data_IF_454572155231
#
_entry.id   IF_454572155231
#
_cell.length_a   1.000
_cell.length_b   1.000
_cell.length_c   1.000
_cell.angle_alpha   90.00
_cell.angle_beta   90.00
_cell.angle_gamma   90.00
#
_symmetry.space_group_name_H-M   'P 1'
#
loop_
_entity.id
_entity.type
_entity.pdbx_description
1 polymer ?
#
# COMPACT_ATOMS: atom_id res chain seq x y z
N UNK A 1 -10.44 -3.08 -39.18
CA UNK A 1 -11.38 -2.73 -38.27
C UNK A 1 -10.66 -1.33 -37.33
N UNK A 2 -11.21 -0.47 -37.40
CA UNK A 2 -10.52 0.58 -36.59
C UNK A 2 -11.61 0.99 -35.35
N UNK A 3 -11.07 0.94 -34.24
CA UNK A 3 -11.68 1.06 -32.77
C UNK A 3 -10.94 2.22 -32.14
N UNK A 4 -11.17 3.11 -31.02
CA UNK A 4 -10.84 3.93 -30.77
C UNK A 4 -11.90 4.55 -29.42
N UNK A 5 -11.44 4.24 -28.10
CA UNK A 5 -11.65 4.97 -26.86
C UNK A 5 -11.19 6.05 -26.35
N UNK A 6 -12.00 7.03 -26.02
CA UNK A 6 -12.06 8.64 -26.13
C UNK A 6 -12.56 8.86 -24.86
N UNK A 7 -12.14 9.73 -23.95
CA UNK A 7 -13.21 11.33 -22.95
C UNK A 7 -14.16 11.59 -24.22
N UNK A 8 -15.38 11.78 -23.54
CA UNK A 8 -16.24 12.99 -24.40
C UNK A 8 -15.96 14.03 -24.43
N UNK A 9 -15.32 14.83 -23.98
CA UNK A 9 -14.85 15.87 -24.44
C UNK A 9 -13.79 15.85 -25.67
N UNK A 10 -13.15 14.91 -26.31
CA UNK A 10 -11.87 14.67 -27.24
C UNK A 10 -12.94 14.01 -28.13
N UNK A 11 -14.21 13.40 -28.72
CA UNK A 11 -15.14 12.93 -29.10
C UNK A 11 -14.63 13.97 -30.50
N UNK A 12 -15.14 14.99 -30.43
CA UNK A 12 -14.74 15.87 -31.46
C UNK A 12 -13.46 15.88 -32.42
N UNK A 13 -12.58 16.20 -32.06
CA UNK A 13 -10.90 15.81 -32.40
C UNK A 13 -10.85 14.45 -32.65
N UNK A 14 -11.19 13.75 -31.91
CA UNK A 14 -10.91 12.17 -32.63
C UNK A 14 -11.57 11.75 -33.93
N UNK A 15 -13.01 12.43 -33.79
CA UNK A 15 -14.11 11.69 -35.27
C UNK A 15 -13.14 12.66 -36.60
N UNK A 16 -12.51 14.06 -36.73
CA UNK A 16 -12.00 14.89 -37.30
C UNK A 16 -10.50 13.74 -37.72
N UNK A 17 -9.60 13.65 -37.13
CA UNK A 17 -8.48 12.77 -36.74
C UNK A 17 -8.73 11.38 -37.97
N UNK A 18 -10.04 10.63 -37.52
CA UNK A 18 -10.47 9.40 -38.32
C UNK A 18 -10.82 9.62 -39.07
N UNK A 19 -11.73 10.20 -40.00
CA UNK A 19 -11.98 10.82 -41.24
C UNK A 19 -11.07 11.29 -41.95
N UNK A 20 -10.19 12.31 -41.39
CA UNK A 20 -8.75 12.79 -42.41
C UNK A 20 -8.04 11.95 -42.75
N UNK A 21 -7.63 10.91 -42.00
CA UNK A 21 -6.64 9.98 -41.83
C UNK A 21 -6.76 8.46 -42.99
N UNK A 22 -8.53 8.53 -42.77
CA UNK A 22 -8.75 6.75 -43.03
C UNK A 22 -9.87 6.01 -44.16
N UNK A 23 -9.77 7.67 -45.12
CA UNK A 23 -10.88 7.18 -46.18
C UNK A 23 -12.22 6.89 -45.83
N UNK A 24 -12.58 7.06 -44.44
CA UNK A 24 -13.56 6.83 -44.40
C UNK A 24 -15.17 7.79 -44.35
N UNK A 25 -15.71 7.31 -44.41
CA UNK A 25 -16.89 8.09 -45.03
C UNK A 25 -18.07 9.16 -43.85
N UNK A 26 -17.73 7.79 -42.70
CA UNK A 26 -18.76 7.74 -41.42
C UNK A 26 -17.89 7.20 -40.37
N UNK A 27 -18.60 8.04 -39.15
CA UNK A 27 -18.36 6.83 -37.76
C UNK A 27 -19.12 6.27 -37.21
N UNK A 28 -19.37 5.06 -36.54
CA UNK A 28 -20.18 4.73 -35.86
C UNK A 28 -19.79 4.72 -34.37
N UNK A 29 -20.30 5.89 -33.40
CA UNK A 29 -20.19 5.95 -32.53
C UNK A 29 -21.49 5.41 -31.03
N UNK A 30 -20.74 4.82 -29.89
CA UNK A 30 -21.41 4.62 -28.84
C UNK A 30 -21.39 5.30 -27.58
N UNK A 31 -22.06 5.55 -26.45
CA UNK A 31 -20.89 5.90 -25.23
C UNK A 31 -20.98 5.07 -24.39
N UNK A 32 -19.73 4.62 -23.69
CA UNK A 32 -19.82 3.42 -22.78
C UNK A 32 -19.55 3.97 -21.38
N UNK A 33 -20.20 3.16 -20.51
CA UNK A 33 -19.90 3.53 -19.09
C UNK A 33 -19.08 2.59 -18.61
N UNK A 34 -18.34 2.52 -17.61
CA UNK A 34 -17.09 1.76 -17.26
C UNK A 34 -17.32 1.27 -15.21
N UNK A 35 -17.21 0.37 -14.66
CA UNK A 35 -16.84 0.38 -13.49
C UNK A 35 -15.60 0.22 -13.26
N UNK A 36 -14.69 1.28 -12.30
CA UNK A 36 -13.16 1.26 -12.56
C UNK A 36 -13.15 0.61 -10.87
N UNK A 37 -11.91 -0.41 -10.64
CA UNK A 37 -12.16 -0.69 -9.22
C UNK A 37 -10.59 0.51 -8.63
N UNK A 38 -10.70 0.70 -7.31
CA UNK A 38 -9.43 1.49 -6.53
C UNK A 38 -8.08 0.80 -7.18
N UNK A 39 -7.21 1.40 -7.40
CA UNK A 39 -6.29 0.87 -8.26
C UNK A 39 -4.76 1.59 -7.81
N UNK A 40 -3.83 1.05 -7.35
CA UNK A 40 -2.11 1.98 -7.16
C UNK A 40 -1.32 1.58 -7.32
N UNK A 41 -0.43 2.11 -8.02
CA UNK A 41 1.27 1.83 -7.77
C UNK A 41 1.66 2.03 -7.33
N UNK A 42 2.55 0.33 -6.84
CA UNK A 42 3.37 0.39 -5.14
C UNK A 42 4.74 -0.17 -6.14
N UNK A 43 5.81 0.59 -5.33
CA UNK A 43 7.19 0.47 -5.59
C UNK A 43 8.03 -0.60 -5.00
N UNK A 44 8.28 -1.95 -5.08
CA UNK A 44 8.81 -2.95 -4.58
C UNK A 44 10.08 -3.18 -4.76
N UNK A 45 10.78 -3.54 -3.58
CA UNK A 45 12.66 -4.12 -3.87
C UNK A 45 12.34 -5.32 -3.62
N UNK A 46 12.90 -6.15 -4.76
CA UNK A 46 13.21 -7.50 -4.79
C UNK A 46 14.79 -7.99 -4.98
N UNK A 47 14.80 -9.21 -5.36
CA UNK A 47 16.50 -9.71 -5.29
C UNK A 47 17.05 -9.03 -6.41
N UNK A 48 15.77 -8.88 -7.58
CA UNK A 48 16.71 -8.48 -9.00
C UNK A 48 16.80 -6.53 -9.01
N UNK A 49 16.21 -6.14 -7.57
CA UNK A 49 16.37 -4.72 -8.13
C UNK A 49 14.58 -4.53 -7.67
N UNK A 50 14.70 -3.49 -7.97
CA UNK A 50 13.38 -2.48 -7.92
C UNK A 50 11.84 -2.62 -9.34
N UNK A 51 10.92 -2.76 -8.91
CA UNK A 51 10.17 -2.97 -9.83
C UNK A 51 8.90 -1.92 -9.26
N UNK A 52 7.88 -1.90 -9.72
CA UNK A 52 6.50 -1.44 -9.81
C UNK A 52 5.18 -2.31 -10.06
N UNK A 53 4.35 -2.63 -9.01
CA UNK A 53 3.35 -3.28 -8.99
C UNK A 53 2.06 -2.66 -8.71
N UNK A 54 0.91 -2.89 -10.08
CA UNK A 54 -0.19 -2.52 -9.91
C UNK A 54 -1.05 -3.09 -8.81
N UNK A 55 -1.47 -2.63 -7.80
CA UNK A 55 -2.52 -3.19 -7.04
C UNK A 55 -4.25 -2.61 -6.98
N UNK A 56 -4.79 -3.68 -7.99
CA UNK A 56 -6.05 -3.29 -7.48
C UNK A 56 -7.05 -4.10 -6.31
N UNK A 57 -8.08 -3.24 -6.24
CA UNK A 57 -9.46 -3.76 -5.07
C UNK A 57 -10.50 -4.10 -5.60
N UNK A 58 -10.52 -5.11 -5.55
CA UNK A 58 -11.68 -5.98 -6.33
C UNK A 58 -12.39 -5.94 -4.70
N UNK A 59 -14.28 -5.87 -5.36
CA UNK A 59 -15.14 -6.39 -4.52
C UNK A 59 -14.81 -8.40 -4.03
N UNK A 60 -14.68 -8.07 -2.70
CA UNK A 60 -14.43 -9.60 -2.27
C UNK A 60 -15.93 -10.50 -2.20
N UNK A 61 -15.72 -11.38 -1.47
CA UNK A 61 -17.13 -12.66 -1.27
C UNK A 61 -17.17 -11.85 0.41
N UNK A 62 -16.81 -11.83 0.72
CA UNK A 62 -16.15 -11.26 2.60
C UNK A 62 -16.40 -9.81 2.69
N UNK A 63 -16.29 -9.60 4.10
CA UNK A 63 -15.96 -8.10 4.40
C UNK A 63 -14.75 -7.23 4.34
N UNK A 64 -13.95 -8.06 3.51
CA UNK A 64 -12.62 -7.73 3.10
C UNK A 64 -12.57 -7.21 1.01
N UNK A 65 -11.86 -6.39 1.22
CA UNK A 65 -11.17 -6.47 -1.03
C UNK A 65 -11.05 -7.59 -1.10
N UNK A 66 -10.85 -8.15 -1.98
CA UNK A 66 -9.64 -9.13 -3.04
C UNK A 66 -8.52 -7.85 -3.55
N UNK A 67 -7.54 -8.31 -3.26
CA UNK A 67 -6.47 -7.90 -4.41
C UNK A 67 -5.54 -8.44 -5.16
N UNK A 68 -5.41 -8.07 -6.79
CA UNK A 68 -5.20 -8.33 -7.74
C UNK A 68 -3.94 -7.48 -8.15
N UNK A 69 -2.49 -8.19 -8.10
CA UNK A 69 -1.42 -7.81 -7.89
C UNK A 69 -0.99 -8.12 -9.39
N UNK A 70 -0.46 -6.75 -10.15
CA UNK A 70 -0.24 -7.02 -11.36
C UNK A 70 1.08 -6.34 -11.61
N UNK A 71 1.94 -6.61 -11.72
CA UNK A 71 3.62 -6.52 -11.81
C UNK A 71 3.91 -5.56 -13.52
N UNK A 72 4.80 -4.08 -13.13
CA UNK A 72 4.91 -3.78 -14.29
C UNK A 72 5.59 -4.10 -15.22
N UNK A 73 5.37 -4.27 -16.56
CA UNK A 73 5.67 -4.83 -17.67
C UNK A 73 7.16 -4.56 -17.82
N UNK A 74 7.50 -3.08 -18.46
CA UNK A 74 8.84 -2.52 -18.55
C UNK A 74 9.65 -3.15 -17.48
N UNK A 75 9.39 -3.12 -16.02
CA UNK A 75 10.46 -3.25 -14.95
C UNK A 75 10.87 -4.37 -15.21
N UNK A 76 9.71 -5.56 -14.94
CA UNK A 76 9.87 -6.61 -15.18
C UNK A 76 10.75 -7.12 -16.64
N UNK A 77 10.39 -6.61 -17.50
CA UNK A 77 11.24 -6.52 -19.25
C UNK A 77 12.94 -6.32 -18.88
N UNK A 78 13.38 -4.93 -17.96
CA UNK A 78 14.10 -4.32 -17.83
C UNK A 78 14.88 -5.39 -16.86
N UNK A 79 14.17 -6.11 -15.68
CA UNK A 79 14.96 -6.92 -14.64
C UNK A 79 15.45 -8.70 -15.06
N UNK A 80 14.55 -8.98 -16.16
CA UNK A 80 14.77 -10.16 -17.07
C UNK A 80 16.00 -9.92 -17.84
N UNK A 81 16.17 -9.01 -18.96
CA UNK A 81 17.26 -8.46 -19.28
C UNK A 81 18.49 -8.44 -18.64
N UNK A 82 18.65 -7.92 -17.50
CA UNK A 82 19.97 -7.67 -16.44
C UNK A 82 20.17 -9.08 -15.78
N UNK A 83 19.03 -9.36 -15.37
CA UNK A 83 19.58 -11.58 -14.41
C UNK A 83 19.32 -12.21 -15.49
N UNK A 84 19.11 -11.92 -16.91
CA UNK A 84 19.52 -13.27 -17.79
C UNK A 84 18.12 -14.35 -17.57
N UNK A 85 16.83 -14.03 -16.63
CA UNK A 85 15.88 -15.03 -16.58
C UNK A 85 14.87 -14.70 -17.64
N UNK A 86 13.88 -15.46 -17.66
CA UNK A 86 12.49 -14.97 -18.34
C UNK A 86 11.76 -14.31 -17.34
N UNK A 87 11.03 -13.64 -18.47
CA UNK A 87 10.08 -12.99 -18.27
C UNK A 87 8.89 -13.06 -17.57
N UNK A 88 8.59 -14.39 -17.75
CA UNK A 88 7.47 -15.29 -16.99
C UNK A 88 8.34 -15.23 -15.23
N UNK A 89 9.37 -15.98 -15.39
CA UNK A 89 9.76 -16.12 -13.86
C UNK A 89 9.79 -14.53 -13.55
N UNK A 90 10.70 -13.72 -13.79
CA UNK A 90 10.59 -12.36 -13.00
C UNK A 90 9.53 -12.17 -12.58
N UNK A 91 8.24 -12.00 -13.51
CA UNK A 91 7.01 -11.61 -13.30
C UNK A 91 6.07 -12.22 -12.23
N UNK A 92 6.30 -13.86 -12.14
CA UNK A 92 6.27 -14.26 -10.98
C UNK A 92 6.55 -13.73 -9.46
N UNK A 93 8.33 -13.93 -9.32
CA UNK A 93 9.05 -13.08 -8.19
C UNK A 93 8.33 -11.83 -7.57
N UNK A 94 8.58 -11.37 -9.21
CA UNK A 94 8.04 -9.71 -7.79
C UNK A 94 6.28 -9.72 -7.98
N UNK A 95 5.57 -10.77 -8.73
CA UNK A 95 4.76 -10.91 -8.15
C UNK A 95 4.32 -11.26 -6.39
N UNK A 96 5.23 -12.12 -6.02
CA UNK A 96 4.70 -13.21 -4.66
C UNK A 96 6.02 -11.83 -4.07
N UNK A 97 6.74 -11.04 -4.44
CA UNK A 97 7.79 -10.45 -2.98
C UNK A 97 6.40 -9.19 -2.92
N UNK A 98 5.74 -8.83 -3.84
CA UNK A 98 4.67 -7.37 -3.56
C UNK A 98 3.57 -8.30 -2.73
N UNK A 99 2.81 -9.58 -2.77
CA UNK A 99 1.88 -10.35 -2.30
C UNK A 99 2.22 -9.92 -0.67
N UNK A 100 3.93 -10.77 -0.08
CA UNK A 100 4.33 -10.97 1.12
C UNK A 100 4.29 -9.78 1.73
N UNK A 101 5.28 -8.18 1.31
CA UNK A 101 5.39 -6.84 1.41
C UNK A 101 3.65 -6.26 1.73
N UNK A 102 2.57 -6.46 1.03
CA UNK A 102 1.66 -5.98 1.15
C UNK A 102 0.26 -6.99 2.20
N UNK A 103 0.55 -7.99 2.11
CA UNK A 103 0.22 -8.67 3.64
C UNK A 103 0.86 -8.27 4.70
N UNK A 104 2.37 -8.21 5.41
CA UNK A 104 3.34 -7.64 5.92
C UNK A 104 2.68 -6.62 6.07
N UNK A 105 2.33 -5.41 5.47
CA UNK A 105 1.67 -4.36 5.88
C UNK A 105 0.45 -4.05 6.20
N UNK A 106 -0.29 -5.32 5.76
CA UNK A 106 -2.04 -5.68 6.14
C UNK A 106 -1.87 -6.04 7.56
N UNK A 107 -0.95 -6.88 7.93
CA UNK A 107 -1.02 -7.21 9.84
C UNK A 107 -1.38 -6.20 10.70
N UNK A 108 -1.82 -5.73 11.30
CA UNK A 108 -1.91 -4.90 12.55
C UNK A 108 -0.43 -5.57 13.99
N UNK A 109 0.51 -4.53 13.72
CA UNK A 109 1.74 -4.26 14.26
C UNK A 109 1.32 -4.87 15.45
N UNK A 110 1.88 -6.10 15.89
CA UNK A 110 2.41 -6.64 17.51
C UNK A 110 3.81 -5.85 17.35
N UNK A 111 3.87 -5.06 17.84
CA UNK A 111 5.58 -4.88 18.22
C UNK A 111 5.69 -5.70 19.12
N UNK A 112 6.88 -6.22 19.61
CA UNK A 112 7.30 -6.44 20.92
C UNK A 112 7.59 -5.26 22.01
N UNK A 113 6.95 -5.36 22.92
CA UNK A 113 7.40 -4.55 23.55
C UNK A 113 8.47 -5.07 24.77
N UNK A 114 9.83 -4.68 24.59
CA UNK A 114 10.69 -5.19 25.29
C UNK A 114 11.45 -4.21 25.42
N UNK A 115 12.05 -2.92 26.11
CA UNK A 115 12.82 -2.75 26.79
C UNK A 115 12.32 -1.79 28.32
N UNK A 116 11.96 -1.68 29.41
CA UNK A 116 11.43 -1.10 30.27
C UNK A 116 12.30 -1.51 31.67
N UNK A 117 13.36 -1.03 31.67
CA UNK A 117 14.51 -0.95 32.77
C UNK A 117 13.81 -0.85 33.67
N UNK A 118 14.64 -2.20 34.80
CA UNK A 118 14.03 -1.78 36.16
C UNK A 118 14.21 -0.76 36.75
N UNK A 119 13.15 -0.47 37.08
CA UNK A 119 13.46 1.25 38.37
C UNK A 119 14.14 0.49 39.74
N UNK A 120 15.64 1.42 40.07
CA UNK A 120 16.23 0.78 41.02
C UNK A 120 15.17 1.21 42.88
N UNK A 121 15.24 0.11 43.46
CA UNK A 121 14.60 -0.08 44.85
C UNK A 121 14.93 1.42 45.81
N UNK A 122 13.99 2.14 45.93
CA UNK A 122 14.16 3.66 47.05
C UNK A 122 15.19 3.15 48.30
N UNK A 123 16.05 3.71 48.96
CA UNK A 123 16.69 3.79 49.80
C UNK A 123 15.56 3.94 51.03
N UNK A 124 15.35 2.92 52.09
CA UNK A 124 14.64 3.01 53.56
C UNK A 124 16.24 3.36 54.27
N UNK A 125 15.69 4.10 55.05
CA UNK A 125 16.56 4.48 56.40
C UNK A 125 16.44 6.05 56.84
N UNK A 126 15.85 6.48 57.86
CA UNK A 126 15.60 6.40 59.09
C UNK A 126 16.30 7.17 60.29
N UNK A 127 16.48 8.28 60.39
CA UNK A 127 16.99 8.93 61.81
C UNK A 127 16.17 9.58 62.84
N UNK A 128 16.16 9.32 63.96
CA UNK A 128 15.85 9.90 65.40
C UNK A 128 15.14 11.48 65.50
N UNK A 129 14.29 11.30 66.31
CA UNK A 129 14.40 11.78 67.64
C UNK A 129 14.26 13.45 67.66
N UNK A 130 13.68 13.56 68.34
CA UNK A 130 13.30 15.04 69.47
C UNK A 130 12.06 14.56 70.06
N UNK A 131 11.76 14.57 71.60
CA UNK A 131 11.24 15.00 72.19
C UNK A 131 10.60 16.47 72.65
N UNK A 132 9.36 16.88 72.74
CA UNK A 132 9.56 17.60 74.43
C UNK A 132 7.70 17.85 74.60
N UNK A 133 7.85 17.91 75.59
CA UNK A 133 7.05 18.01 76.44
C UNK A 133 6.78 19.20 77.39
N UNK A 134 5.05 18.97 76.77
CA UNK A 134 4.49 20.18 77.84
C UNK A 134 2.99 20.09 77.75
N UNK A 135 2.23 19.62 78.49
CA UNK A 135 1.37 19.90 79.85
C UNK A 135 0.04 20.40 79.32
N UNK A 136 -0.95 19.62 79.72
CA UNK A 136 -2.09 19.93 80.96
C UNK A 136 -3.22 20.56 80.48
N UNK A 137 -4.22 20.33 80.90
CA UNK A 137 -5.72 20.84 81.07
C UNK A 137 -6.82 21.51 80.22
N UNK A 138 -7.91 21.37 80.13
CA UNK A 138 -9.19 20.88 80.87
C UNK A 138 -10.17 20.42 80.44
N UNK A 139 -11.03 19.98 81.78
CA UNK A 139 -12.68 19.58 81.61
C UNK A 139 -13.58 20.87 80.67
N UNK A 140 -14.47 20.15 80.01
CA UNK A 140 -15.27 19.60 80.76
C UNK A 140 -16.54 18.81 79.89
#
# INVERSE_FOLDING_TARGET
>A
MLSVLCRSEQRHAVEQIMLRHTGSLGIRQSRLTRRIVPRELFEITTPLGMAHVKVSWLPGRDTQPEMRIAPEYEDCRRLAQASGRTLESVMQLVRHTAQQELERRSLPNSQPTMDTAPEPPSPTGDTSHAHDHSHDHHHH
#
